data_IF_248617640807
#
_entry.id   IF_248617640807
#
_cell.length_a   1.000
_cell.length_b   1.000
_cell.length_c   1.000
_cell.angle_alpha   90.00
_cell.angle_beta   90.00
_cell.angle_gamma   90.00
#
_symmetry.space_group_name_H-M   'P 1'
#
loop_
_entity.id
_entity.type
_entity.pdbx_description
1 polymer ?
#
# COMPACT_ATOMS: atom_id res chain seq x y z
N UNK A 1 -0.87 -21.88 -17.10
CA UNK A 1 -0.33 -21.09 -18.23
C UNK A 1 -0.74 -19.65 -18.25
N UNK A 2 0.68 -19.45 -17.72
CA UNK A 2 0.82 -18.20 -17.52
C UNK A 2 0.56 -17.03 -18.66
N UNK A 3 -0.20 -16.03 -19.18
CA UNK A 3 -0.03 -15.42 -20.03
C UNK A 3 0.44 -13.89 -19.80
N UNK A 4 1.93 -14.33 -20.55
CA UNK A 4 2.68 -13.02 -20.87
C UNK A 4 2.18 -12.19 -21.88
N UNK A 5 1.39 -10.97 -21.87
CA UNK A 5 1.50 -10.36 -23.24
C UNK A 5 2.61 -9.20 -23.00
N UNK A 6 3.44 -9.15 -24.01
CA UNK A 6 4.16 -7.80 -23.62
C UNK A 6 4.08 -6.47 -24.41
N UNK A 7 3.70 -5.73 -24.17
CA UNK A 7 3.65 -4.03 -24.82
C UNK A 7 4.58 -3.11 -24.25
N UNK A 8 6.01 -3.04 -24.95
CA UNK A 8 6.44 -1.79 -25.19
C UNK A 8 6.72 -0.93 -23.14
N UNK A 9 7.77 -1.90 -22.59
CA UNK A 9 8.71 -1.00 -21.89
C UNK A 9 7.72 -0.21 -20.67
N UNK A 10 7.24 -0.36 -20.77
CA UNK A 10 6.04 0.14 -19.11
C UNK A 10 5.99 -1.35 -18.28
N UNK A 11 6.46 -1.56 -17.17
CA UNK A 11 6.18 -2.49 -15.86
C UNK A 11 5.20 -1.94 -15.03
N UNK A 12 3.72 -1.67 -15.93
CA UNK A 12 2.85 -0.98 -15.64
C UNK A 12 2.06 -2.14 -14.52
N UNK A 13 2.22 -2.11 -12.68
CA UNK A 13 1.58 -2.66 -12.00
C UNK A 13 0.50 -3.00 -12.19
N UNK A 14 -0.20 -3.82 -12.58
CA UNK A 14 -1.86 -4.26 -13.04
C UNK A 14 -2.65 -4.75 -11.70
N UNK A 15 -2.00 -3.99 -10.98
CA UNK A 15 -2.59 -4.73 -9.33
C UNK A 15 -2.65 -3.25 -8.79
N UNK A 16 -3.82 -2.31 -8.48
CA UNK A 16 -4.27 -1.54 -7.26
C UNK A 16 -5.81 -0.65 -8.21
N UNK A 17 -6.15 -0.90 -8.96
CA UNK A 17 -7.61 -0.24 -9.50
C UNK A 17 -8.46 -1.06 -10.21
N UNK A 18 -8.34 -2.44 -10.72
CA UNK A 18 -8.96 -3.19 -11.17
C UNK A 18 -9.69 -4.13 -10.17
N UNK A 19 -10.20 -3.97 -9.24
CA UNK A 19 -11.48 -4.15 -8.12
C UNK A 19 -11.90 -3.78 -7.25
N UNK A 20 -12.59 -3.87 -6.59
CA UNK A 20 -13.61 -2.99 -5.88
C UNK A 20 -13.18 -2.34 -4.32
N UNK A 21 -12.05 -2.73 -4.63
CA UNK A 21 -11.45 -2.64 -2.95
C UNK A 21 -11.28 -0.74 -2.44
N UNK A 22 -11.37 -0.37 -1.57
CA UNK A 22 -11.67 1.45 -1.19
C UNK A 22 -10.50 1.42 -1.47
N UNK A 23 -10.98 3.60 -1.85
CA UNK A 23 -10.02 4.03 -2.14
C UNK A 23 -9.95 5.41 -1.83
N UNK A 24 -9.17 6.50 -1.94
CA UNK A 24 -9.25 7.87 -1.90
C UNK A 24 -8.85 9.00 -2.95
N UNK A 25 -9.37 8.96 -4.00
CA UNK A 25 -8.66 9.42 -5.28
C UNK A 25 -8.57 11.13 -5.28
N UNK A 26 -9.93 11.44 -4.17
CA UNK A 26 -10.25 12.79 -4.27
C UNK A 26 -9.90 13.50 -3.04
N UNK A 27 -9.00 12.88 -2.08
CA UNK A 27 -8.57 13.77 -0.66
C UNK A 27 -9.39 13.87 0.26
N UNK A 28 -10.11 13.23 0.23
CA UNK A 28 -11.83 12.76 1.45
C UNK A 28 -10.97 12.57 2.21
N UNK A 29 -11.50 12.81 3.86
CA UNK A 29 -10.97 12.31 5.36
C UNK A 29 -10.72 10.88 5.33
N UNK A 30 -11.20 10.19 4.33
CA UNK A 30 -10.89 8.80 4.85
C UNK A 30 -11.31 7.74 3.16
N UNK A 31 -10.58 6.42 3.03
CA UNK A 31 -10.65 5.70 1.79
C UNK A 31 -12.12 5.35 1.76
N UNK A 32 -13.00 5.63 0.81
CA UNK A 32 -14.26 5.25 0.08
C UNK A 32 -14.63 4.19 -1.05
N UNK A 33 -15.49 4.05 -0.79
CA UNK A 33 -16.05 3.50 -2.52
C UNK A 33 -17.74 3.54 -2.66
N UNK A 34 -18.00 3.37 -4.09
CA UNK A 34 -18.91 3.34 -4.44
C UNK A 34 -19.97 1.63 -4.44
N UNK A 35 -21.28 1.98 -3.98
CA UNK A 35 -21.64 0.32 -3.43
C UNK A 35 -22.68 -0.22 -4.17
N UNK A 36 -22.32 -1.59 -3.80
CA UNK A 36 -23.21 -2.23 -5.01
C UNK A 36 -25.10 -2.19 -4.43
N UNK A 37 -25.30 -1.62 -3.56
CA UNK A 37 -26.48 -1.12 -2.86
C UNK A 37 -27.28 0.12 -3.82
N UNK A 38 -28.45 -0.24 -4.06
CA UNK A 38 -29.01 0.64 -5.21
C UNK A 38 -29.19 2.27 -4.68
N UNK A 39 -29.62 2.02 -3.02
CA UNK A 39 -30.03 2.88 -2.09
C UNK A 39 -28.46 3.83 -1.40
N UNK A 40 -27.68 3.13 -1.46
CA UNK A 40 -26.57 4.10 -1.33
C UNK A 40 -25.30 3.90 -2.04
N UNK A 41 -25.22 5.38 -2.97
CA UNK A 41 -24.34 5.61 -3.69
C UNK A 41 -22.86 5.06 -3.52
N UNK A 42 -22.65 5.93 -2.64
CA UNK A 42 -21.08 5.43 -1.75
C UNK A 42 -20.87 5.46 -0.33
N UNK A 43 -20.17 5.05 0.51
CA UNK A 43 -19.91 5.25 2.15
C UNK A 43 -18.36 5.05 2.32
N UNK A 44 -17.64 5.24 3.15
CA UNK A 44 -16.54 4.98 3.79
C UNK A 44 -16.05 3.84 4.01
N UNK A 45 -14.88 3.32 4.11
CA UNK A 45 -14.72 2.19 4.73
C UNK A 45 -14.14 2.03 6.14
N UNK A 46 -14.25 0.79 7.15
CA UNK A 46 -13.83 0.63 8.30
C UNK A 46 -12.33 0.54 8.73
N UNK A 47 -11.50 1.61 7.86
CA UNK A 47 -9.96 1.31 7.46
C UNK A 47 -9.92 2.21 9.09
N UNK A 48 -8.94 2.06 10.01
CA UNK A 48 -8.67 2.95 11.00
C UNK A 48 -7.57 3.06 10.48
N UNK A 49 -7.05 4.67 10.87
CA UNK A 49 -6.30 5.91 10.75
C UNK A 49 -5.27 5.40 11.86
N UNK A 50 -3.79 5.33 10.92
CA UNK A 50 -2.90 4.77 11.79
C UNK A 50 -2.19 5.69 12.49
N UNK A 51 -1.96 5.79 13.53
CA UNK A 51 -0.56 6.28 14.43
C UNK A 51 0.96 5.65 13.89
N UNK A 52 1.61 6.38 13.81
CA UNK A 52 2.75 6.52 12.80
C UNK A 52 3.62 4.71 12.64
N UNK A 53 3.11 3.99 13.42
CA UNK A 53 4.41 3.00 13.56
C UNK A 53 3.65 1.60 13.76
N UNK A 54 2.26 1.31 13.13
CA UNK A 54 1.73 -0.03 12.35
C UNK A 54 1.36 -0.44 11.05
N UNK A 55 1.54 -1.55 10.25
CA UNK A 55 1.07 -1.67 9.24
C UNK A 55 0.01 -3.00 8.77
N UNK A 56 -0.07 -3.34 7.59
CA UNK A 56 -1.00 -4.56 7.17
C UNK A 56 -1.06 -5.00 6.32
N UNK A 57 -1.10 -6.83 5.98
CA UNK A 57 -0.68 -7.21 5.09
C UNK A 57 0.97 -7.71 4.98
N UNK A 58 1.60 -7.12 3.17
CA UNK A 58 2.82 -6.68 3.18
C UNK A 58 3.53 -6.38 3.04
N UNK A 59 2.56 -5.14 4.00
CA UNK A 59 3.08 -3.36 3.93
C UNK A 59 3.80 -2.43 2.97
N UNK A 60 3.09 -3.17 1.87
CA UNK A 60 3.67 -2.26 0.72
C UNK A 60 3.36 -0.79 0.71
N UNK A 61 1.78 -0.36 1.26
CA UNK A 61 1.44 1.03 0.95
C UNK A 61 1.98 1.93 2.90
N UNK A 62 3.12 0.66 3.09
CA UNK A 62 3.55 1.79 4.68
C UNK A 62 4.33 3.25 4.41
N UNK A 63 4.07 4.03 4.90
CA UNK A 63 4.97 5.05 4.78
C UNK A 63 5.63 6.24 6.07
N UNK A 64 5.46 4.77 7.35
CA UNK A 64 6.10 4.98 8.31
C UNK A 64 7.32 5.82 8.40
N UNK A 65 7.95 5.95 9.51
CA UNK A 65 9.31 6.56 9.52
C UNK A 65 10.48 5.55 10.26
N UNK A 66 10.00 4.58 10.83
CA UNK A 66 10.49 3.16 11.28
C UNK A 66 11.76 2.91 10.55
N UNK A 67 12.80 3.29 11.01
CA UNK A 67 14.15 2.53 10.33
C UNK A 67 15.34 2.13 10.98
N UNK A 68 14.73 1.53 11.91
CA UNK A 68 15.51 0.34 12.20
C UNK A 68 14.78 -1.38 11.62
N UNK A 69 15.47 -2.40 11.89
CA UNK A 69 15.27 -3.35 11.48
C UNK A 69 14.79 -3.96 13.06
N UNK A 70 13.50 -5.55 12.83
CA UNK A 70 13.67 -6.24 13.38
C UNK A 70 14.43 -6.64 14.65
N UNK A 71 16.05 -6.50 14.49
CA UNK A 71 16.94 -6.87 15.56
C UNK A 71 17.63 -5.51 16.16
N UNK A 72 16.60 -4.77 15.70
CA UNK A 72 17.13 -3.17 16.25
C UNK A 72 18.50 -2.78 15.58
N UNK A 73 18.95 -3.23 13.98
CA UNK A 73 19.77 -2.57 13.08
C UNK A 73 19.32 -1.64 12.36
N UNK A 74 20.46 -0.55 12.13
CA UNK A 74 19.90 0.85 11.81
C UNK A 74 19.78 0.52 10.33
N UNK A 75 19.00 0.99 9.44
CA UNK A 75 18.56 1.12 7.70
C UNK A 75 19.25 1.89 7.34
N UNK A 76 19.84 1.39 6.11
CA UNK A 76 20.48 2.37 5.01
C UNK A 76 19.91 2.71 4.65
N UNK A 77 20.40 3.62 4.50
CA UNK A 77 19.06 5.46 3.27
C UNK A 77 18.93 4.51 1.53
N UNK A 78 18.12 4.56 1.29
CA UNK A 78 17.42 3.99 -0.17
C UNK A 78 18.16 4.78 -1.47
N UNK A 79 18.87 5.95 -0.84
CA UNK A 79 19.53 6.65 -1.76
C UNK A 79 21.25 6.40 -2.20
N UNK A 80 21.64 5.62 -0.35
CA UNK A 80 22.95 4.97 -0.65
C UNK A 80 23.36 4.04 -1.35
N UNK A 81 24.76 3.24 -1.43
CA UNK A 81 24.72 2.43 -2.43
C UNK A 81 26.18 1.83 -1.31
N UNK A 82 25.86 2.36 -0.18
CA UNK A 82 27.25 2.01 1.15
C UNK A 82 26.14 1.76 2.26
N UNK A 83 26.70 0.25 2.70
CA UNK A 83 27.95 -0.72 2.68
C UNK A 83 27.45 -1.83 1.61
N UNK A 84 25.67 -1.69 1.24
CA UNK A 84 25.10 -2.76 0.49
C UNK A 84 24.66 -1.57 -0.79
N UNK A 85 25.42 -2.21 -1.90
CA UNK A 85 25.50 -1.57 -3.27
C UNK A 85 23.74 -2.21 -3.91
N UNK A 86 22.64 -1.35 -3.93
CA UNK A 86 21.39 -2.56 -4.57
C UNK A 86 20.69 -1.46 -5.58
N UNK A 87 19.92 -2.27 -6.29
CA UNK A 87 19.23 -1.00 -7.75
C UNK A 87 17.46 -0.66 -6.67
N UNK A 88 17.55 -0.64 -5.69
CA UNK A 88 16.15 -0.23 -5.16
C UNK A 88 16.06 1.20 -4.79
N UNK A 89 16.06 1.87 -5.57
CA UNK A 89 16.25 3.88 -5.37
C UNK A 89 15.12 4.22 -5.84
N UNK A 90 14.79 4.94 -5.45
CA UNK A 90 13.03 6.17 -6.00
C UNK A 90 13.07 6.16 -7.62
N UNK A 91 14.73 6.24 -7.75
CA UNK A 91 14.02 6.34 -9.29
C UNK A 91 13.71 4.88 -10.32
N UNK A 92 14.10 3.39 -9.80
CA UNK A 92 14.03 2.51 -10.14
C UNK A 92 12.51 1.96 -9.59
N UNK A 93 11.96 2.55 -8.89
CA UNK A 93 10.46 2.15 -7.89
C UNK A 93 9.89 3.64 -7.54
N UNK A 94 9.58 4.16 -8.50
CA UNK A 94 9.07 5.77 -8.28
C UNK A 94 7.99 5.71 -7.20
N UNK A 95 6.88 4.51 -7.44
CA UNK A 95 5.54 4.10 -6.64
C UNK A 95 6.47 3.70 -5.41
N UNK A 96 7.15 3.39 -4.85
CA UNK A 96 7.64 2.63 -3.41
C UNK A 96 7.90 4.06 -2.64
N UNK A 97 8.20 5.52 -2.59
CA UNK A 97 8.14 6.03 -1.69
C UNK A 97 9.37 6.28 -0.42
N UNK A 98 10.70 5.44 -1.82
CA UNK A 98 12.01 4.96 -0.88
C UNK A 98 12.78 6.21 -1.04
N UNK A 99 12.17 7.23 0.48
CA UNK A 99 12.45 8.11 1.10
C UNK A 99 13.83 7.92 2.41
N UNK A 100 14.44 8.65 2.35
CA UNK A 100 15.64 8.17 4.00
C UNK A 100 16.10 7.15 4.16
N UNK A 101 15.90 6.60 5.11
CA UNK A 101 16.64 5.29 5.02
C UNK A 101 15.44 4.25 5.92
N UNK A 102 13.84 4.84 5.76
CA UNK A 102 12.66 4.44 6.34
C UNK A 102 11.94 3.06 5.48
N UNK A 103 12.12 1.80 6.59
CA UNK A 103 11.55 0.71 6.01
C UNK A 103 10.31 0.66 4.88
N UNK A 104 10.70 -0.40 4.10
CA UNK A 104 9.38 0.01 2.57
C UNK A 104 9.37 -0.99 2.29
N UNK A 105 8.03 -1.63 1.04
CA UNK A 105 8.71 -3.03 0.62
C UNK A 105 8.13 -2.68 -0.85
N UNK A 106 9.61 -1.98 -2.03
CA UNK A 106 8.99 -1.86 -2.80
C UNK A 106 8.59 -2.88 -4.10
N UNK A 107 8.94 -4.12 -3.35
CA UNK A 107 9.36 -5.28 -4.34
C UNK A 107 8.28 -6.39 -4.07
N UNK A 108 7.36 -5.84 -3.49
CA UNK A 108 6.17 -7.05 -2.86
C UNK A 108 6.71 -8.07 -2.28
N UNK A 109 7.23 -7.88 -1.27
CA UNK A 109 8.06 -8.82 -0.23
C UNK A 109 6.83 -9.78 0.77
N UNK A 110 7.45 -10.14 1.52
CA UNK A 110 6.13 -10.29 3.01
C UNK A 110 5.75 -9.12 3.71
N UNK A 111 6.75 -8.28 4.14
CA UNK A 111 6.43 -7.41 5.12
C UNK A 111 7.87 -6.03 4.61
N UNK A 112 7.68 -5.06 4.91
CA UNK A 112 8.63 -3.96 5.23
C UNK A 112 9.87 -4.02 5.43
N UNK A 113 10.42 -3.75 5.11
CA UNK A 113 12.39 -4.65 5.05
C UNK A 113 13.32 -3.35 4.75
N UNK A 114 14.44 -3.16 4.97
CA UNK A 114 15.38 -1.90 4.41
C UNK A 114 17.44 -2.77 4.59
N UNK A 115 18.02 -2.16 3.53
CA UNK A 115 18.92 -2.51 3.47
C UNK A 115 20.08 -2.12 5.37
N UNK A 116 20.48 -3.23 5.45
CA UNK A 116 21.17 -2.47 7.00
C UNK A 116 22.24 -1.67 6.92
N UNK A 117 22.59 -1.10 7.99
CA UNK A 117 24.10 -0.38 8.14
C UNK A 117 25.24 -1.43 8.29
N UNK A 118 24.81 -2.95 8.83
CA UNK A 118 25.57 -3.70 8.94
C UNK A 118 25.96 -4.46 8.06
N UNK A 119 27.60 -4.54 7.82
CA UNK A 119 28.35 -5.35 6.95
C UNK A 119 27.74 -6.85 6.25
N UNK A 120 27.44 -7.41 7.50
CA UNK A 120 27.49 -9.06 7.63
C UNK A 120 25.71 -9.02 7.97
N UNK A 121 25.02 -7.59 7.33
CA UNK A 121 23.54 -8.21 7.34
C UNK A 121 22.90 -7.66 6.09
N UNK A 122 22.59 -7.99 4.99
CA UNK A 122 22.61 -7.25 3.74
C UNK A 122 21.23 -6.30 3.97
N UNK A 123 20.24 -6.88 4.38
CA UNK A 123 18.81 -6.72 4.86
C UNK A 123 18.07 -7.33 5.79
N UNK A 124 17.11 -6.72 6.46
CA UNK A 124 16.16 -7.49 7.39
C UNK A 124 14.58 -6.78 7.39
N UNK A 125 13.65 -7.11 7.50
CA UNK A 125 12.73 -7.02 8.02
C UNK A 125 12.54 -6.14 9.01
N UNK A 126 11.19 -5.06 8.72
CA UNK A 126 10.73 -4.58 10.05
C UNK A 126 9.79 -5.00 10.47
N UNK A 127 9.41 -5.42 11.99
CA UNK A 127 8.11 -5.94 12.09
C UNK A 127 7.83 -5.06 13.55
N UNK A 128 6.72 -4.26 13.74
CA UNK A 128 6.17 -4.41 14.72
C UNK A 128 5.83 -5.64 15.85
N UNK A 129 6.13 -5.42 16.75
CA UNK A 129 6.50 -6.19 17.95
C UNK A 129 4.72 -6.29 17.69
N UNK A 130 4.12 -7.84 17.20
CA UNK A 130 2.67 -8.01 17.65
C UNK A 130 2.50 -8.32 19.36
N UNK A 131 3.54 -8.11 19.67
CA UNK A 131 3.16 -8.31 21.49
C UNK A 131 2.29 -7.18 21.99
N UNK A 132 1.72 -5.94 21.30
CA UNK A 132 0.66 -5.27 22.24
C UNK A 132 -0.83 -5.31 21.28
N UNK A 133 -0.59 -6.15 20.02
CA UNK A 133 -2.08 -6.25 19.18
C UNK A 133 -2.64 -7.39 19.39
N UNK A 134 -3.87 -7.60 19.93
CA UNK A 134 -4.74 -8.83 20.15
C UNK A 134 -4.67 -9.44 18.67
N UNK A 135 -4.65 -11.02 18.03
CA UNK A 135 -4.69 -11.63 17.06
C UNK A 135 -5.66 -11.42 16.11
N UNK A 136 -6.81 -10.94 16.66
CA UNK A 136 -8.06 -10.29 15.72
C UNK A 136 -7.97 -9.21 15.20
N UNK A 137 -6.47 -8.17 15.33
CA UNK A 137 -6.08 -6.93 14.22
C UNK A 137 -5.11 -7.62 13.74
N UNK A 138 -4.75 -8.86 13.17
CA UNK A 138 -3.40 -9.06 12.15
C UNK A 138 -3.92 -9.00 10.98
N UNK A 139 -5.19 -8.83 10.74
CA UNK A 139 -6.04 -8.85 9.17
C UNK A 139 -6.75 -7.13 8.91
N UNK A 140 -6.31 -6.07 9.90
CA UNK A 140 -7.53 -4.79 9.94
C UNK A 140 -6.08 -3.89 8.92
N UNK A 141 -6.47 -3.96 7.67
CA UNK A 141 -5.82 -3.11 6.91
C UNK A 141 -6.38 -1.67 7.29
N UNK A 142 -5.08 -0.61 7.31
CA UNK A 142 -5.64 0.53 7.51
C UNK A 142 -4.73 1.77 6.63
N UNK A 143 -4.66 2.82 7.16
CA UNK A 143 -4.40 4.43 6.35
C UNK A 143 -4.04 4.83 6.89
N UNK A 144 -2.99 5.83 6.31
CA UNK A 144 -2.14 7.33 6.86
C UNK A 144 -2.92 8.71 6.35
N UNK A 145 -2.61 9.54 6.96
CA UNK A 145 -3.28 10.69 6.46
C UNK A 145 -4.41 10.99 6.19
N UNK A 146 -4.67 10.96 4.74
CA UNK A 146 -6.58 11.12 4.43
C UNK A 146 -6.45 10.13 3.59
N UNK A 147 -5.66 9.13 3.02
CA UNK A 147 -5.61 7.38 2.89
C UNK A 147 -5.86 7.97 1.43
N UNK A 148 -5.30 8.91 0.90
CA UNK A 148 -4.75 8.95 -0.70
C UNK A 148 -3.74 7.86 -1.04
N UNK A 149 -2.66 7.39 -0.50
CA UNK A 149 -2.05 6.53 -0.74
C UNK A 149 -2.68 4.77 -0.67
N UNK A 150 -3.51 4.87 0.02
CA UNK A 150 -4.11 3.62 0.42
C UNK A 150 -4.29 2.70 -0.36
N UNK A 151 -4.11 1.69 -0.50
CA UNK A 151 -3.33 0.65 -1.83
C UNK A 151 -4.06 -1.39 -0.98
N UNK A 152 -4.85 -0.89 -0.13
CA UNK A 152 -5.39 -2.23 0.59
C UNK A 152 -6.58 -2.75 -0.17
N UNK A 153 -7.09 -4.04 0.17
CA UNK A 153 -8.04 -4.94 -0.22
C UNK A 153 -9.62 -4.70 0.12
N UNK A 154 -9.62 -3.79 1.30
CA UNK A 154 -11.09 -3.75 2.12
C UNK A 154 -12.22 -3.41 1.10
N UNK A 155 -12.90 -4.05 0.88
CA UNK A 155 -14.06 -4.03 -0.32
C UNK A 155 -15.43 -4.01 0.63
N UNK A 156 -15.48 -3.37 2.05
CA UNK A 156 -16.76 -3.10 2.37
C UNK A 156 -16.45 -1.79 3.07
N UNK A 157 -17.99 -1.24 3.07
CA UNK A 157 -17.97 0.11 3.84
C UNK A 157 -18.43 -0.31 5.55
N UNK A 158 -18.34 1.35 6.19
CA UNK A 158 -18.31 1.08 7.45
C UNK A 158 -19.96 0.52 8.17
N UNK A 159 -20.74 0.41 7.24
CA UNK A 159 -22.19 0.09 7.26
C UNK A 159 -22.62 -1.29 6.58
N UNK A 160 -21.15 -1.99 6.64
CA UNK A 160 -21.10 -3.43 5.79
C UNK A 160 -21.50 -4.09 4.55
N UNK A 161 -21.98 -2.63 3.54
CA UNK A 161 -22.34 -2.66 2.04
C UNK A 161 -20.55 -3.04 1.58
N UNK A 162 -21.18 -3.74 0.50
CA UNK A 162 -19.96 -4.28 -0.85
C UNK A 162 -20.05 -2.87 -1.49
N UNK A 163 -18.81 -3.05 -1.89
CA UNK A 163 -18.14 -2.14 -2.75
C UNK A 163 -18.37 -1.95 -4.00
N UNK A 164 -18.65 -1.55 -5.13
CA UNK A 164 -18.47 -1.46 -6.61
C UNK A 164 -17.43 -1.88 -6.74
N UNK A 165 -17.09 -2.18 -8.03
CA UNK A 165 -15.93 -2.03 -8.84
C UNK A 165 -15.73 -0.84 -9.63
N UNK A 166 -14.33 -0.55 -9.65
CA UNK A 166 -14.06 0.96 -9.92
C UNK A 166 -14.14 0.98 -11.94
N UNK A 167 -14.48 0.24 -12.10
CA UNK A 167 -14.24 0.04 -13.64
C UNK A 167 -15.87 -0.34 -14.05
N UNK A 168 -16.59 -1.05 -13.32
CA UNK A 168 -18.27 -0.91 -13.44
C UNK A 168 -18.63 0.74 -13.41
N UNK A 169 -19.96 0.60 -14.28
CA UNK A 169 -20.91 1.70 -14.12
C UNK A 169 -21.77 1.39 -13.49
N UNK A 170 -22.54 -0.05 -13.08
CA UNK A 170 -23.39 -0.24 -12.37
C UNK A 170 -23.36 -0.41 -10.55
N UNK A 171 -24.26 -0.79 -9.81
CA UNK A 171 -25.32 0.11 -10.20
C UNK A 171 -25.11 1.89 -10.07
N UNK A 172 -24.34 2.20 -9.58
CA UNK A 172 -24.07 3.76 -9.85
C UNK A 172 -23.22 4.61 -10.74
N UNK A 173 -23.80 5.19 -11.82
CA UNK A 173 -22.41 5.78 -12.86
C UNK A 173 -21.34 6.68 -12.32
N UNK A 174 -20.20 6.71 -12.81
CA UNK A 174 -19.32 7.39 -11.82
C UNK A 174 -18.16 7.48 -13.00
N UNK A 175 -17.64 8.94 -13.08
CA UNK A 175 -16.57 9.64 -13.81
C UNK A 175 -15.02 8.89 -13.33
N UNK A 176 -15.13 8.36 -11.72
CA UNK A 176 -13.79 8.00 -11.25
C UNK A 176 -13.28 6.31 -11.87
N UNK A 177 -13.25 6.59 -12.92
CA UNK A 177 -12.68 5.08 -13.46
C UNK A 177 -10.85 4.76 -13.84
N UNK A 178 -10.29 3.77 -13.61
CA UNK A 178 -9.11 2.83 -13.58
C UNK A 178 -8.05 3.94 -14.97
N UNK A 179 -9.33 4.39 -16.05
CA UNK A 179 -8.46 4.34 -17.52
C UNK A 179 -8.35 6.05 -17.04
N UNK A 180 -9.11 6.81 -16.22
CA UNK A 180 -8.33 8.51 -15.84
C UNK A 180 -7.15 8.53 -15.18
N UNK A 181 -6.65 7.71 -14.25
CA UNK A 181 -5.87 7.42 -13.42
C UNK A 181 -4.22 6.83 -13.90
N UNK A 182 -4.30 6.37 -15.30
CA UNK A 182 -3.34 4.99 -15.72
C UNK A 182 -2.49 5.79 -16.74
N UNK A 183 -2.67 7.54 -17.19
CA UNK A 183 -2.32 8.48 -18.13
C UNK A 183 -1.68 9.56 -17.31
N UNK A 184 -1.59 9.64 -16.09
CA UNK A 184 -0.27 10.67 -15.31
C UNK A 184 0.75 9.78 -14.85
#
# INVERSE_FOLDING_TARGET
KVWLVNYNNHVILRICFSENYCRNPDQSSKPWCYTTNPSTRWNYCPIPKLEENCYFGTGFAYRGTVHNSQTGKTCQSWDSQEPHKHTKTAKNYPNGDLKHNYCRNPNCEKYPWCYTTDPESQWEYFHVLHSIMPRQILNTQCFTGSGAAYKGTVSKTVSGKTCQRWDSQEPHEHTRTPGQYLDK
#
